data_IF_716212749388
#
_entry.id   IF_716212749388
#
_cell.length_a   1.000
_cell.length_b   1.000
_cell.length_c   1.000
_cell.angle_alpha   90.00
_cell.angle_beta   90.00
_cell.angle_gamma   90.00
#
_symmetry.space_group_name_H-M   'P 1'
#
loop_
_entity.id
_entity.type
_entity.pdbx_description
1 polymer ?
#
# COMPACT_ATOMS: atom_id res chain seq x y z
N UNK A 1 -4.64 -4.84 -0.55
CA UNK A 1 -5.98 -4.32 -0.70
C UNK A 1 -6.76 -5.51 -1.43
N UNK A 2 -6.20 -6.42 -2.02
CA UNK A 2 -7.19 -7.43 -2.97
C UNK A 2 -7.82 -8.30 -2.22
N UNK A 3 -7.33 -8.68 -0.50
CA UNK A 3 -7.52 -9.18 0.56
C UNK A 3 -9.29 -8.84 0.94
N UNK A 4 -9.10 -7.41 0.55
CA UNK A 4 -10.46 -6.59 1.26
C UNK A 4 -11.32 -6.32 -0.11
N UNK A 5 -11.32 -6.64 -1.20
CA UNK A 5 -11.86 -5.80 -2.48
C UNK A 5 -12.59 -7.45 -2.52
N UNK A 6 -11.97 -8.66 -2.03
CA UNK A 6 -12.74 -9.56 -2.46
C UNK A 6 -14.27 -10.06 -1.42
N UNK A 7 -14.12 -9.95 -0.25
CA UNK A 7 -15.15 -9.77 0.69
C UNK A 7 -16.20 -8.68 0.11
N UNK A 8 -15.77 -7.41 -0.34
CA UNK A 8 -16.52 -6.71 -1.16
C UNK A 8 -17.48 -7.18 -2.45
N UNK A 9 -16.66 -7.58 -3.43
CA UNK A 9 -17.34 -7.93 -4.46
C UNK A 9 -18.15 -9.24 -4.45
N UNK A 10 -17.67 -9.95 -3.36
CA UNK A 10 -18.35 -11.42 -3.27
C UNK A 10 -20.04 -10.86 -2.62
N UNK A 11 -20.20 -9.98 -2.25
CA UNK A 11 -21.54 -9.48 -1.86
C UNK A 11 -22.61 -9.21 -2.99
N UNK A 12 -22.07 -9.04 -4.03
CA UNK A 12 -22.84 -8.98 -5.20
C UNK A 12 -22.89 -9.79 -6.12
N UNK A 13 -21.47 -10.76 -6.49
CA UNK A 13 -21.13 -12.31 -7.03
C UNK A 13 -20.42 -13.17 -6.31
N UNK A 14 -20.80 -14.12 -5.09
CA UNK A 14 -20.60 -14.99 -4.43
C UNK A 14 -18.98 -15.91 -4.94
N UNK A 15 -19.32 -16.17 -6.13
CA UNK A 15 -17.87 -16.58 -6.94
C UNK A 15 -16.63 -15.46 -7.37
N UNK A 16 -16.86 -14.61 -7.32
CA UNK A 16 -15.81 -13.97 -7.59
C UNK A 16 -14.64 -13.86 -6.91
N UNK A 17 -13.63 -13.91 -7.69
CA UNK A 17 -11.83 -13.77 -7.99
C UNK A 17 -11.63 -12.93 -7.63
N UNK A 18 -11.17 -11.80 -6.55
CA UNK A 18 -9.91 -11.04 -6.95
C UNK A 18 -8.06 -11.47 -7.14
N UNK A 19 -8.29 -11.39 -8.80
CA UNK A 19 -6.64 -11.39 -8.57
C UNK A 19 -5.65 -10.52 -8.19
N UNK A 20 -4.49 -11.12 -7.07
CA UNK A 20 -3.21 -10.53 -6.64
C UNK A 20 -3.25 -9.76 -8.13
N UNK A 21 -2.35 -10.11 -8.52
CA UNK A 21 -1.83 -9.42 -9.32
C UNK A 21 -2.73 -8.71 -11.14
N UNK A 22 -4.12 -8.51 -10.17
CA UNK A 22 -5.25 -7.83 -10.90
C UNK A 22 -5.22 -6.30 -11.60
N UNK A 23 -4.07 -5.39 -11.11
CA UNK A 23 -3.06 -3.96 -11.21
C UNK A 23 -2.19 -3.83 -11.86
N UNK A 24 -1.31 -5.26 -12.02
CA UNK A 24 0.01 -4.95 -12.79
C UNK A 24 0.13 -4.24 -13.76
N UNK A 25 -0.67 -4.28 -14.74
CA UNK A 25 -0.18 -3.19 -15.77
C UNK A 25 -0.18 -1.93 -15.34
N UNK A 26 -1.68 -1.71 -14.88
CA UNK A 26 -1.79 -0.16 -14.24
C UNK A 26 -0.69 0.12 -13.75
N UNK A 27 0.15 -0.19 -12.32
CA UNK A 27 0.78 -0.27 -11.47
C UNK A 27 2.37 0.04 -12.51
N UNK A 28 2.29 -0.23 -13.40
CA UNK A 28 3.50 -0.40 -14.10
C UNK A 28 3.65 0.69 -15.11
N UNK A 29 2.50 0.89 -16.03
CA UNK A 29 1.54 2.17 -16.58
C UNK A 29 2.47 3.57 -15.87
N UNK A 30 1.56 3.13 -14.35
CA UNK A 30 2.23 4.59 -13.53
C UNK A 30 3.37 5.35 -13.34
N UNK A 31 4.16 3.92 -12.58
CA UNK A 31 5.70 3.74 -13.13
C UNK A 31 6.75 4.85 -14.14
N UNK A 32 5.51 4.11 -15.16
CA UNK A 32 6.58 4.77 -16.83
C UNK A 32 5.87 6.06 -16.90
N UNK A 33 4.70 6.42 -16.23
CA UNK A 33 4.21 8.37 -16.65
C UNK A 33 4.57 9.01 -15.61
N UNK A 34 5.06 8.37 -14.39
CA UNK A 34 5.31 9.23 -13.37
C UNK A 34 6.59 9.49 -13.42
N UNK A 35 7.60 8.84 -13.96
CA UNK A 35 8.85 8.82 -13.61
C UNK A 35 9.40 9.90 -14.54
N UNK A 36 9.17 10.10 -15.71
CA UNK A 36 9.39 11.10 -16.64
C UNK A 36 9.04 12.63 -15.91
N UNK A 37 7.56 12.84 -15.21
CA UNK A 37 7.31 13.56 -14.39
C UNK A 37 7.96 14.27 -13.49
N UNK A 38 8.49 13.04 -12.56
CA UNK A 38 9.36 14.03 -10.82
C UNK A 38 10.63 14.02 -11.60
N UNK A 39 11.01 13.53 -12.82
CA UNK A 39 12.51 13.98 -13.08
C UNK A 39 11.97 15.63 -13.88
N UNK A 40 11.23 15.63 -14.75
CA UNK A 40 11.00 17.29 -15.01
C UNK A 40 11.05 17.91 -14.34
N UNK A 41 9.64 17.80 -12.74
CA UNK A 41 9.42 18.83 -12.21
C UNK A 41 10.91 18.86 -11.11
N UNK A 42 11.48 18.27 -11.02
CA UNK A 42 12.76 18.16 -9.89
C UNK A 42 13.11 19.52 -10.50
N UNK A 43 14.16 18.72 -11.86
CA UNK A 43 14.65 19.64 -12.63
C UNK A 43 14.51 21.22 -12.86
N UNK A 44 13.32 21.27 -13.91
CA UNK A 44 12.40 22.95 -14.22
C UNK A 44 11.95 23.27 -13.63
N UNK A 45 11.37 22.69 -11.98
CA UNK A 45 10.53 23.21 -11.28
C UNK A 45 11.61 23.75 -9.82
N UNK A 46 11.29 22.62 -9.40
CA UNK A 46 11.91 22.58 -7.91
C UNK A 46 13.24 23.24 -7.60
N UNK A 47 14.09 22.63 -8.26
CA UNK A 47 15.67 22.83 -8.32
C UNK A 47 16.28 24.49 -8.10
N UNK A 48 15.37 24.68 -9.68
CA UNK A 48 15.46 26.47 -10.06
C UNK A 48 14.51 27.35 -8.60
N UNK A 49 13.43 26.44 -8.10
CA UNK A 49 12.67 27.06 -7.06
C UNK A 49 13.43 27.49 -5.63
N UNK A 50 14.29 26.29 -5.32
CA UNK A 50 14.53 26.27 -3.97
C UNK A 50 16.32 26.72 -4.38
N UNK A 51 16.79 27.12 -5.43
CA UNK A 51 17.82 27.98 -6.07
C UNK A 51 19.72 27.33 -5.20
N UNK A 52 20.51 27.95 -5.70
CA UNK A 52 21.97 27.17 -4.83
C UNK A 52 21.59 26.98 -3.62
N UNK A 53 21.91 25.51 -3.05
CA UNK A 53 22.38 25.43 -2.03
C UNK A 53 23.57 26.34 -1.51
N UNK A 54 23.36 26.43 0.37
CA UNK A 54 24.41 27.58 0.75
C UNK A 54 24.35 27.13 2.28
N UNK A 55 25.57 26.90 2.68
CA UNK A 55 25.96 26.66 4.06
C UNK A 55 25.56 27.17 5.12
N UNK A 56 24.01 26.75 6.13
CA UNK A 56 23.97 28.03 6.95
C UNK A 56 25.09 27.55 7.76
N UNK A 57 25.20 28.98 8.56
CA UNK A 57 26.64 29.15 9.64
C UNK A 57 26.29 28.50 10.25
N UNK A 58 27.20 27.21 11.11
CA UNK A 58 27.66 26.17 11.86
C UNK A 58 27.01 24.58 10.86
N UNK A 59 26.67 24.57 10.06
CA UNK A 59 26.43 23.70 9.16
C UNK A 59 27.14 23.02 8.20
N UNK A 60 28.20 22.30 8.57
CA UNK A 60 29.36 21.67 8.13
C UNK A 60 28.78 21.48 6.75
N UNK A 61 29.38 21.70 5.68
CA UNK A 61 28.90 21.44 4.36
C UNK A 61 29.23 20.16 3.93
N UNK A 62 27.83 19.13 3.55
CA UNK A 62 27.92 17.61 3.50
C UNK A 62 29.28 17.30 2.70
N UNK A 63 30.30 16.73 3.52
CA UNK A 63 31.74 16.43 2.52
C UNK A 63 31.58 16.10 1.15
N UNK A 64 32.09 17.03 -0.01
CA UNK A 64 32.55 16.94 -0.86
C UNK A 64 33.17 15.70 -1.14
N UNK A 65 33.29 14.73 -0.19
CA UNK A 65 33.44 13.20 -0.52
C UNK A 65 32.55 12.80 -1.55
N UNK A 66 31.36 13.29 -1.53
CA UNK A 66 30.13 12.13 -2.36
C UNK A 66 31.28 12.07 -4.50
N UNK A 67 32.19 13.05 -4.44
CA UNK A 67 32.71 12.91 -6.01
C UNK A 67 33.65 12.11 -5.75
N UNK A 68 34.40 11.87 -4.78
CA UNK A 68 35.83 10.82 -4.36
C UNK A 68 36.02 9.44 -4.71
N UNK A 69 36.61 9.07 -6.07
CA UNK A 69 36.77 7.63 -6.28
C UNK A 69 36.60 6.22 -4.90
N UNK A 70 35.73 5.42 -5.11
CA UNK A 70 35.44 4.27 -4.11
C UNK A 70 37.13 3.91 -3.76
N UNK A 71 37.71 4.11 -2.36
CA UNK A 71 38.42 3.30 -1.92
C UNK A 71 38.75 2.10 -1.90
N UNK A 72 39.70 1.37 -1.31
CA UNK A 72 39.69 -0.41 -1.77
C UNK A 72 39.36 -0.69 -0.41
N UNK A 73 39.14 0.03 0.51
CA UNK A 73 38.23 -0.78 1.60
C UNK A 73 36.60 -0.69 1.18
N UNK A 74 36.23 0.47 0.91
CA UNK A 74 34.80 0.27 0.19
C UNK A 74 34.52 -0.45 -0.70
N UNK A 75 35.41 -0.60 -1.90
CA UNK A 75 35.22 -1.50 -2.78
C UNK A 75 35.08 -3.42 -2.42
N UNK A 76 36.31 -3.44 -0.80
CA UNK A 76 35.84 -4.64 -0.80
C UNK A 76 34.68 -5.15 0.41
N UNK A 77 33.96 -4.00 0.79
CA UNK A 77 32.76 -3.78 2.07
C UNK A 77 32.12 -4.33 0.92
N UNK A 78 31.90 -3.51 -0.55
CA UNK A 78 30.94 -3.51 -1.62
C UNK A 78 30.55 -4.74 -2.09
N UNK A 79 31.82 -5.53 -2.33
CA UNK A 79 31.90 -7.07 -2.40
C UNK A 79 31.55 -8.13 -1.49
N UNK A 80 31.36 -7.65 -0.13
CA UNK A 80 31.44 -8.64 1.22
C UNK A 80 29.88 -8.51 1.20
N UNK A 81 29.18 -7.28 1.00
CA UNK A 81 28.13 -6.53 0.68
C UNK A 81 26.93 -7.33 -0.40
N UNK A 82 27.76 -7.50 -1.60
CA UNK A 82 26.90 -7.84 -2.78
C UNK A 82 27.02 -9.28 -3.30
N UNK A 83 27.86 -9.98 -2.34
CA UNK A 83 27.95 -11.81 -1.81
C UNK A 83 26.46 -12.25 -0.76
N UNK A 84 26.95 -11.35 0.01
CA UNK A 84 25.79 -11.79 1.43
C UNK A 84 24.63 -11.04 1.09
N UNK A 85 24.12 -10.38 -0.06
CA UNK A 85 22.93 -9.75 -0.51
C UNK A 85 22.62 -11.24 -1.38
N UNK A 86 23.56 -11.50 -2.31
CA UNK A 86 23.02 -13.20 -2.86
C UNK A 86 22.66 -14.14 -2.41
N UNK A 87 23.24 -14.13 -1.02
CA UNK A 87 23.45 -15.61 -0.10
C UNK A 87 22.04 -14.89 0.36
N UNK A 88 21.31 -14.11 0.94
CA UNK A 88 19.83 -13.59 1.50
C UNK A 88 19.24 -14.59 0.59
N UNK A 89 19.45 -13.49 -0.75
CA UNK A 89 18.49 -13.95 -1.97
C UNK A 89 17.99 -15.52 -2.35
N UNK A 90 19.34 -16.02 -2.36
CA UNK A 90 19.15 -17.36 -2.59
C UNK A 90 18.68 -18.20 -1.58
N UNK A 91 18.98 -18.02 -0.48
CA UNK A 91 18.23 -18.37 1.02
C UNK A 91 16.68 -18.62 1.15
N UNK A 92 16.63 -17.04 1.08
CA UNK A 92 15.41 -17.02 0.39
C UNK A 92 14.20 -17.65 -0.61
N UNK A 93 14.76 -17.51 -1.52
CA UNK A 93 14.33 -18.37 -2.57
C UNK A 93 14.44 -19.94 -2.35
N UNK A 94 15.66 -20.51 -1.46
CA UNK A 94 15.08 -21.99 -0.95
C UNK A 94 14.32 -22.07 -0.04
N UNK A 95 14.61 -21.00 1.48
CA UNK A 95 13.49 -21.38 1.98
C UNK A 95 11.66 -21.44 1.78
N UNK A 96 11.79 -20.13 0.61
CA UNK A 96 10.50 -20.04 -0.27
C UNK A 96 9.89 -21.44 -1.28
N UNK A 97 10.27 -22.35 -1.53
CA UNK A 97 10.77 -23.49 -2.82
C UNK A 97 10.79 -24.41 -2.32
N UNK A 98 11.65 -24.67 -1.10
CA UNK A 98 11.53 -26.22 -0.07
C UNK A 98 10.15 -26.70 0.30
N UNK A 99 10.15 -28.19 -0.26
CA UNK A 99 8.90 -28.66 -0.16
C UNK A 99 8.50 -28.65 1.75
N UNK A 100 7.18 -28.42 1.97
CA UNK A 100 6.77 -28.14 3.13
C UNK A 100 6.97 -26.66 3.56
N UNK A 101 7.43 -25.79 2.80
CA UNK A 101 7.53 -24.32 3.45
C UNK A 101 6.94 -23.92 4.02
N UNK A 102 7.32 -22.77 4.87
CA UNK A 102 6.24 -22.43 5.76
C UNK A 102 5.68 -21.14 5.68
N UNK A 103 6.42 -20.74 4.31
CA UNK A 103 6.22 -19.35 3.23
C UNK A 103 4.91 -19.53 2.39
N UNK A 104 4.64 -20.94 2.39
CA UNK A 104 3.91 -21.43 1.08
C UNK A 104 2.54 -22.02 1.60
N UNK A 105 1.52 -21.48 1.79
CA UNK A 105 0.56 -22.62 2.29
C UNK A 105 -0.51 -23.59 1.16
N UNK A 106 -0.38 -24.63 0.98
CA UNK A 106 -0.76 -25.43 0.12
C UNK A 106 -2.54 -25.97 -0.08
N UNK A 107 -2.96 -25.27 1.63
CA UNK A 107 -4.51 -25.79 0.88
C UNK A 107 -5.34 -24.47 0.80
N UNK A 108 -4.72 -23.42 0.91
CA UNK A 108 -5.76 -22.15 0.04
C UNK A 108 -5.55 -22.34 -1.20
N UNK A 109 -6.27 -21.67 -1.71
CA UNK A 109 -6.40 -20.90 -3.17
C UNK A 109 -5.03 -20.71 -4.26
N UNK A 110 -4.83 -21.19 -5.35
CA UNK A 110 -3.34 -20.74 -5.99
C UNK A 110 -2.80 -19.14 -5.94
N UNK A 111 -4.07 -18.50 -5.39
CA UNK A 111 -3.89 -17.19 -5.81
C UNK A 111 -3.42 -16.42 -4.03
N UNK A 112 -3.83 -17.27 -3.49
CA UNK A 112 -3.32 -16.92 -2.12
C UNK A 112 -2.02 -17.71 -1.07
N UNK A 113 -1.55 -18.80 -1.85
CA UNK A 113 -0.71 -19.72 -1.98
C UNK A 113 0.29 -18.60 -0.87
N UNK A 114 0.79 -17.44 -1.74
CA UNK A 114 1.89 -16.93 -0.84
C UNK A 114 1.96 -15.67 0.07
N UNK A 115 0.62 -15.82 0.79
CA UNK A 115 0.14 -14.76 1.33
C UNK A 115 0.91 -14.79 2.75
N UNK A 116 1.74 -16.20 3.32
CA UNK A 116 2.74 -16.13 4.72
C UNK A 116 4.10 -15.14 4.45
N UNK A 117 4.43 -15.14 2.83
CA UNK A 117 5.35 -15.04 2.17
C UNK A 117 5.77 -13.43 2.25
N UNK A 118 4.34 -13.19 1.78
CA UNK A 118 3.81 -11.37 1.64
C UNK A 118 3.86 -10.81 2.97
N UNK A 119 3.40 -11.49 3.84
CA UNK A 119 3.48 -11.60 5.62
C UNK A 119 4.09 -11.33 6.23
N UNK A 120 5.51 -12.44 5.49
CA UNK A 120 7.13 -11.76 6.35
C UNK A 120 7.36 -11.32 5.77
N UNK A 121 7.74 -10.45 4.78
CA UNK A 121 8.38 -9.56 3.50
C UNK A 121 9.11 -8.84 4.24
N UNK A 122 8.45 -8.01 5.51
CA UNK A 122 8.88 -6.87 6.20
C UNK A 122 10.44 -7.44 6.88
N UNK A 123 9.74 -8.34 8.13
CA UNK A 123 11.25 -9.40 8.48
C UNK A 123 12.11 -9.79 7.73
N UNK A 124 11.86 -10.27 6.24
CA UNK A 124 12.86 -10.09 5.54
C UNK A 124 14.23 -9.12 4.93
N UNK A 125 13.02 -8.00 4.72
CA UNK A 125 14.10 -7.17 4.50
C UNK A 125 14.57 -6.45 6.04
N UNK A 126 14.36 -6.39 6.77
CA UNK A 126 15.25 -6.29 7.74
C UNK A 126 16.19 -6.90 8.08
N UNK A 127 16.19 -8.66 7.99
CA UNK A 127 17.54 -9.19 7.89
C UNK A 127 18.22 -8.96 7.19
N UNK A 128 17.57 -9.01 5.60
CA UNK A 128 18.68 -8.85 4.68
C UNK A 128 19.53 -7.35 4.62
N UNK A 129 19.12 -6.45 5.05
CA UNK A 129 19.37 -5.28 5.58
C UNK A 129 20.47 -5.31 6.59
N UNK A 130 20.47 -5.96 7.49
CA UNK A 130 21.09 -6.36 8.47
C UNK A 130 22.53 -6.97 8.18
N UNK A 131 22.22 -8.48 7.72
CA UNK A 131 23.16 -9.01 6.94
C UNK A 131 24.38 -8.57 6.21
N UNK A 132 24.00 -7.64 5.09
CA UNK A 132 24.11 -7.05 4.12
C UNK A 132 25.10 -5.71 4.26
N UNK A 133 24.36 -5.04 5.40
CA UNK A 133 25.39 -3.99 5.71
C UNK A 133 26.10 -4.26 7.07
N UNK A 134 25.63 -5.27 8.17
CA UNK A 134 27.38 -6.25 8.48
C UNK A 134 28.41 -6.23 7.76
N UNK A 135 27.91 -7.37 5.91
CA UNK A 135 29.26 -7.71 6.04
C UNK A 135 29.85 -6.37 4.65
N UNK A 136 29.13 -5.53 4.76
CA UNK A 136 29.98 -4.30 4.13
C UNK A 136 30.87 -3.65 5.66
N UNK A 137 30.24 -3.69 6.64
CA UNK A 137 31.00 -2.91 7.73
C UNK A 137 32.80 -3.93 7.69
N UNK A 138 32.09 -5.14 7.90
CA UNK A 138 33.12 -6.13 8.12
C UNK A 138 34.58 -5.86 6.60
N UNK A 139 33.47 -6.14 5.78
CA UNK A 139 34.83 -6.10 4.21
C UNK A 139 35.43 -4.75 4.25
N UNK A 140 34.51 -3.46 4.58
CA UNK A 140 34.99 -2.47 4.86
C UNK A 140 36.32 -2.20 5.88
N UNK A 141 36.11 -3.04 7.07
CA UNK A 141 36.99 -2.39 8.12
C UNK A 141 36.35 -1.61 9.02
N UNK A 142 35.08 -1.41 8.95
CA UNK A 142 34.29 -0.44 10.02
C UNK A 142 33.74 -0.80 10.77
N UNK A 143 33.54 -2.10 11.06
CA UNK A 143 32.60 -3.46 12.35
C UNK A 143 34.08 -4.20 12.45
N UNK A 144 34.22 -4.12 13.22
CA UNK A 144 35.72 -5.08 13.86
C UNK A 144 35.15 -5.46 15.09
N UNK A 145 34.40 -5.48 16.01
CA UNK A 145 33.67 -5.98 16.88
C UNK A 145 32.25 -5.82 16.86
N UNK A 146 31.20 -7.03 17.78
CA UNK A 146 29.80 -6.23 18.05
C UNK A 146 29.49 -5.50 18.74
N UNK A 147 30.61 -4.71 19.61
CA UNK A 147 30.27 -3.12 20.31
C UNK A 147 30.18 -2.45 19.04
N UNK A 148 31.04 -2.23 17.88
CA UNK A 148 30.81 -1.26 16.89
C UNK A 148 29.62 -1.53 15.99
N UNK A 149 28.70 -2.51 15.70
CA UNK A 149 27.42 -2.84 15.38
C UNK A 149 26.51 -2.30 16.64
N UNK A 150 26.57 -2.90 17.96
CA UNK A 150 25.52 -1.70 18.38
C UNK A 150 25.35 -0.47 18.58
N UNK A 151 26.84 0.12 18.99
CA UNK A 151 26.92 1.92 18.11
C UNK A 151 26.45 2.12 17.74
N UNK A 152 26.29 1.49 16.07
CA UNK A 152 26.05 1.57 14.88
C UNK A 152 24.25 2.07 14.75
N UNK A 153 24.07 0.51 15.27
CA UNK A 153 22.88 0.66 16.00
C UNK A 153 21.67 1.47 16.55
N UNK A 154 22.59 1.55 17.67
CA UNK A 154 22.07 2.94 18.67
C UNK A 154 22.18 4.47 17.96
N UNK A 155 22.73 4.95 17.53
CA UNK A 155 23.02 5.77 16.52
C UNK A 155 22.36 6.31 15.88
N UNK A 156 22.02 5.07 15.36
CA UNK A 156 20.53 4.81 13.81
C UNK A 156 19.80 5.22 14.73
N UNK A 157 19.07 4.41 15.43
CA UNK A 157 17.68 4.05 16.30
C UNK A 157 17.93 6.25 17.24
N UNK A 158 19.08 6.37 17.44
CA UNK A 158 19.11 7.87 18.33
C UNK A 158 18.51 9.44 17.35
N UNK A 159 19.13 8.68 15.70
CA UNK A 159 18.44 9.65 14.91
C UNK A 159 17.25 9.78 14.31
N UNK A 160 16.70 8.65 14.72
CA UNK A 160 15.29 8.56 14.38
C UNK A 160 14.32 9.08 15.59
N UNK A 161 14.60 9.12 16.77
CA UNK A 161 14.25 9.82 17.74
C UNK A 161 13.00 11.08 17.24
N UNK A 162 13.26 11.81 16.43
CA UNK A 162 12.33 13.02 16.22
C UNK A 162 11.61 12.39 15.62
N UNK A 163 11.62 11.26 14.87
CA UNK A 163 10.48 10.10 13.85
C UNK A 163 9.28 9.74 14.83
N UNK A 164 10.26 9.05 15.68
CA UNK A 164 9.49 8.17 17.00
C UNK A 164 8.21 8.95 17.95
N UNK A 165 8.90 10.27 18.08
CA UNK A 165 7.72 11.32 18.94
C UNK A 165 6.71 11.54 18.01
N UNK A 166 7.05 12.09 16.90
CA UNK A 166 5.91 12.33 15.33
C UNK A 166 4.69 11.42 15.30
N UNK A 167 5.79 10.10 15.39
CA UNK A 167 4.49 8.93 14.90
C UNK A 167 3.96 8.29 16.14
N UNK A 168 4.22 8.64 16.88
CA UNK A 168 3.62 8.45 18.38
C UNK A 168 2.55 9.01 18.29
N UNK A 169 2.44 10.72 18.06
CA UNK A 169 1.58 10.74 17.72
C UNK A 169 0.81 11.06 16.34
N UNK A 170 0.95 11.09 15.54
CA UNK A 170 0.08 10.59 14.65
C UNK A 170 -0.50 9.16 14.90
N UNK A 171 -0.10 8.25 15.59
CA UNK A 171 -0.44 7.07 16.15
C UNK A 171 -2.04 7.29 17.11
N UNK A 172 -1.75 7.94 17.77
CA UNK A 172 -2.87 8.37 18.59
C UNK A 172 -3.84 9.01 17.49
N UNK A 173 -3.69 10.09 17.14
CA UNK A 173 -4.33 10.95 16.05
C UNK A 173 -5.30 9.73 15.51
N UNK A 174 -4.36 8.39 14.31
CA UNK A 174 -5.21 7.80 13.65
C UNK A 174 -5.91 6.84 14.94
N UNK A 175 -5.64 6.54 15.88
CA UNK A 175 -6.45 5.44 16.92
C UNK A 175 -8.24 5.99 17.46
N UNK A 176 -7.81 7.27 17.94
CA UNK A 176 -9.18 8.36 18.19
C UNK A 176 -10.17 8.62 16.89
N UNK A 177 -9.43 8.74 15.80
CA UNK A 177 -10.08 9.08 14.98
C UNK A 177 -10.94 7.57 14.13
N UNK A 178 -10.45 6.34 14.42
CA UNK A 178 -10.91 5.32 13.98
C UNK A 178 -12.06 4.89 15.13
N UNK A 179 -11.31 5.40 16.84
CA UNK A 179 -12.20 4.79 17.90
C UNK A 179 -13.66 6.00 17.82
N UNK A 180 -13.56 7.14 16.89
CA UNK A 180 -14.70 7.88 16.88
C UNK A 180 -15.70 7.11 15.81
N UNK A 181 -15.41 6.43 14.95
CA UNK A 181 -15.76 5.73 13.76
C UNK A 181 -16.39 7.34 12.91
N UNK A 182 -15.72 8.33 13.13
CA UNK A 182 -16.06 8.88 11.75
C UNK A 182 -15.32 8.94 10.33
N UNK A 183 -14.30 8.08 10.52
CA UNK A 183 -14.04 7.45 8.84
C UNK A 183 -14.93 6.90 8.46
N UNK A 184 -15.57 5.63 9.15
CA UNK A 184 -16.64 4.86 8.59
C UNK A 184 -17.75 6.04 8.11
N UNK A 185 -18.42 6.97 9.13
CA UNK A 185 -19.10 7.89 8.87
C UNK A 185 -19.10 8.64 7.51
N UNK A 186 -17.89 9.48 7.16
CA UNK A 186 -17.85 10.12 6.27
C UNK A 186 -17.37 9.24 5.21
N UNK A 187 -16.83 7.95 4.89
CA UNK A 187 -16.68 7.00 3.65
C UNK A 187 -18.33 6.74 3.59
N UNK A 188 -19.33 6.71 4.45
CA UNK A 188 -20.84 5.91 3.78
C UNK A 188 -21.15 7.46 3.26
N UNK A 189 -21.25 8.61 4.01
CA UNK A 189 -21.48 9.56 3.47
C UNK A 189 -21.24 10.16 2.14
N UNK A 190 -20.20 9.86 1.83
CA UNK A 190 -19.18 10.34 0.26
C UNK A 190 -19.89 9.79 -0.77
N UNK A 191 -19.82 8.01 -0.08
CA UNK A 191 -20.35 7.12 -1.09
C UNK A 191 -22.09 7.57 -1.89
N UNK A 192 -22.82 7.73 -0.36
CA UNK A 192 -23.87 7.83 -0.29
C UNK A 192 -24.53 9.20 -1.55
N UNK A 193 -23.25 10.09 -1.25
CA UNK A 193 -23.65 11.53 -2.03
C UNK A 193 -23.00 11.18 -3.57
N UNK A 194 -21.90 9.94 -3.80
CA UNK A 194 -21.97 9.80 -5.30
C UNK A 194 -22.83 8.83 -5.80
N UNK A 195 -23.96 8.10 -5.32
CA UNK A 195 -24.72 7.47 -5.41
C UNK A 195 -25.59 8.40 -6.32
N UNK A 196 -26.20 9.98 -5.55
CA UNK A 196 -27.31 10.53 -5.61
C UNK A 196 -26.86 11.21 -6.74
N UNK A 197 -25.63 11.28 -7.04
CA UNK A 197 -25.38 12.05 -8.43
C UNK A 197 -25.61 11.48 -9.81
N UNK A 198 -26.23 10.25 -9.97
CA UNK A 198 -26.44 9.42 -11.61
C UNK A 198 -25.42 9.35 -12.63
N UNK A 199 -24.20 9.81 -12.15
CA UNK A 199 -22.99 10.61 -12.73
C UNK A 199 -22.82 8.95 -13.79
N UNK A 200 -22.20 9.00 -14.88
CA UNK A 200 -21.54 7.97 -16.08
C UNK A 200 -20.25 7.20 -14.92
N UNK A 201 -19.98 6.33 -15.06
CA UNK A 201 -18.91 5.58 -14.75
C UNK A 201 -17.56 6.07 -14.63
N UNK A 202 -17.22 6.68 -15.94
CA UNK A 202 -16.09 7.30 -15.68
C UNK A 202 -15.67 8.23 -14.99
N UNK A 203 -16.85 9.20 -14.70
CA UNK A 203 -16.68 10.36 -14.24
C UNK A 203 -16.95 9.91 -12.91
N UNK A 204 -18.14 8.77 -12.30
CA UNK A 204 -17.67 8.14 -11.20
C UNK A 204 -16.58 7.71 -10.53
N UNK A 205 -15.71 7.43 -11.42
CA UNK A 205 -14.30 6.51 -11.28
C UNK A 205 -13.19 8.11 -10.64
N UNK A 206 -13.77 9.16 -11.59
CA UNK A 206 -12.84 10.09 -11.51
C UNK A 206 -13.30 10.74 -9.87
N UNK A 207 -14.46 11.12 -9.55
CA UNK A 207 -14.96 11.17 -8.00
C UNK A 207 -14.32 10.33 -6.80
N UNK A 208 -14.03 8.70 -7.56
CA UNK A 208 -13.61 8.41 -6.43
C UNK A 208 -11.73 8.33 -6.05
N UNK A 209 -11.32 8.80 -6.96
CA UNK A 209 -9.88 9.41 -6.94
C UNK A 209 -9.81 10.75 -6.27
N UNK A 210 -10.89 11.93 -6.32
CA UNK A 210 -10.94 13.19 -5.71
C UNK A 210 -11.78 12.85 -4.24
N UNK A 211 -12.42 11.88 -3.73
CA UNK A 211 -12.55 10.97 -2.41
C UNK A 211 -11.66 10.69 -1.84
N UNK A 212 -10.99 9.61 -2.43
CA UNK A 212 -9.69 8.98 -1.77
C UNK A 212 -8.13 9.66 -1.54
N UNK A 213 -8.45 11.16 -2.35
CA UNK A 213 -7.35 12.03 -2.03
C UNK A 213 -7.62 13.07 -1.14
N UNK A 214 -8.96 13.26 -0.82
CA UNK A 214 -9.60 13.97 0.51
C UNK A 214 -9.40 12.98 1.81
N UNK A 215 -9.61 12.16 1.64
CA UNK A 215 -9.28 10.99 3.07
C UNK A 215 -8.18 10.69 3.13
N UNK A 216 -7.30 10.96 2.34
CA UNK A 216 -5.88 10.65 2.78
C UNK A 216 -5.30 12.09 3.37
N UNK A 217 -5.58 13.04 3.43
CA UNK A 217 -5.36 14.13 4.25
C UNK A 217 -5.85 13.80 5.84
N UNK A 218 -7.03 13.11 6.26
CA UNK A 218 -6.99 12.89 7.24
C UNK A 218 -6.93 11.30 7.63
N UNK A 219 -6.90 10.28 7.00
CA UNK A 219 -5.98 8.65 7.37
C UNK A 219 -5.11 8.46 6.45
N UNK A 220 -3.72 8.22 6.98
CA UNK A 220 -2.57 8.45 6.13
C UNK A 220 -2.02 6.55 5.82
N UNK A 221 -3.31 5.62 6.65
CA UNK A 221 -2.79 4.12 6.04
C UNK A 221 -4.13 4.07 4.97
N UNK A 222 -3.93 3.85 3.73
CA UNK A 222 -4.16 3.15 2.53
C UNK A 222 -5.35 1.80 2.86
N UNK A 223 -4.68 1.34 3.58
CA UNK A 223 -5.54 -0.02 4.28
C UNK A 223 -6.65 0.28 4.97
N UNK A 224 -6.76 0.72 5.84
CA UNK A 224 -7.58 1.39 6.70
C UNK A 224 -8.51 2.37 6.11
N UNK A 225 -8.27 3.39 5.18
CA UNK A 225 -9.19 4.13 4.18
C UNK A 225 -9.97 3.30 3.28
N UNK A 226 -8.94 2.01 2.49
CA UNK A 226 -10.16 0.84 1.74
C UNK A 226 -10.83 0.00 2.90
N UNK A 227 -10.53 0.13 3.79
CA UNK A 227 -11.37 -0.95 4.95
C UNK A 227 -12.73 -0.60 5.03
N UNK A 228 -13.02 1.34 5.11
CA UNK A 228 -13.82 1.67 4.98
C UNK A 228 -14.71 1.94 3.54
N UNK A 229 -14.06 2.23 2.48
CA UNK A 229 -14.34 2.57 1.37
C UNK A 229 -15.22 1.19 0.36
N UNK A 230 -14.35 0.40 0.58
CA UNK A 230 -14.52 -1.14 -0.20
C UNK A 230 -15.61 -1.69 -0.49
N UNK A 231 -16.22 -1.79 0.86
CA UNK A 231 -17.53 -2.55 1.46
C UNK A 231 -18.83 -1.73 0.59
N UNK A 232 -18.85 -0.48 0.30
CA UNK A 232 -19.69 0.52 -0.55
C UNK A 232 -19.19 0.98 -1.79
N UNK A 233 -17.53 1.10 -2.36
CA UNK A 233 -17.78 1.35 -3.46
C UNK A 233 -17.92 0.13 -4.58
N UNK A 234 -16.65 -0.89 -4.40
CA UNK A 234 -16.62 -2.06 -4.57
C UNK A 234 -18.34 -2.40 -5.07
N UNK A 235 -19.00 -2.67 -4.23
CA UNK A 235 -20.60 -3.27 -4.78
C UNK A 235 -21.05 -2.35 -5.72
N UNK A 236 -21.02 -0.86 -5.63
CA UNK A 236 -21.56 0.02 -6.98
C UNK A 236 -20.67 0.26 -8.01
N UNK A 237 -19.59 -0.15 -7.92
CA UNK A 237 -19.43 -0.15 -9.57
C UNK A 237 -19.39 -1.39 -10.08
N UNK A 238 -19.20 -2.18 -9.47
CA UNK A 238 -19.59 -3.62 -10.04
C UNK A 238 -21.38 -3.77 -10.77
N UNK A 239 -22.23 -3.43 -9.75
CA UNK A 239 -23.70 -3.21 -10.43
C UNK A 239 -23.69 -2.10 -11.28
N UNK A 240 -22.60 -0.98 -11.85
CA UNK A 240 -22.66 -0.65 -13.01
C UNK A 240 -21.87 -0.93 -14.16
N UNK A 241 -21.11 -2.21 -13.76
CA UNK A 241 -20.38 -2.80 -14.94
C UNK A 241 -18.74 -3.02 -14.79
N UNK A 242 -18.24 -2.41 -13.66
CA UNK A 242 -16.82 -1.67 -13.74
C UNK A 242 -16.25 -2.98 -12.61
N UNK A 243 -15.09 -3.32 -12.73
CA UNK A 243 -14.38 -4.24 -12.20
C UNK A 243 -13.86 -4.04 -10.96
N UNK A 244 -14.02 -4.36 -10.19
CA UNK A 244 -13.47 -4.32 -8.44
C UNK A 244 -11.84 -3.75 -8.89
N UNK A 245 -11.26 -4.53 -9.51
CA UNK A 245 -9.86 -3.84 -9.81
C UNK A 245 -9.59 -2.61 -10.01
N UNK A 246 -10.38 -2.50 -11.10
CA UNK A 246 -10.54 -0.63 -12.05
C UNK A 246 -10.67 0.04 -10.79
N UNK A 247 -11.88 -0.37 -9.90
CA UNK A 247 -12.59 0.87 -8.62
C UNK A 247 -11.52 0.97 -7.59
N UNK A 248 -10.34 -0.29 -7.46
CA UNK A 248 -9.16 -0.29 -6.39
C UNK A 248 -8.13 0.20 -7.12
N UNK A 249 -7.91 0.40 -8.83
CA UNK A 249 -6.62 1.09 -9.30
C UNK A 249 -7.25 2.89 -8.79
N UNK A 250 -8.40 3.13 -9.17
CA UNK A 250 -8.71 4.69 -9.23
C UNK A 250 -8.90 4.79 -8.12
N UNK A 251 -8.67 4.31 -6.62
CA UNK A 251 -8.59 4.58 -5.18
C UNK A 251 -7.79 4.91 -5.37
N UNK A 252 -6.98 4.39 -5.19
CA UNK A 252 -5.07 4.05 -5.57
C UNK A 252 -4.36 5.12 -6.38
N UNK A 253 -4.99 5.44 -6.86
CA UNK A 253 -4.21 6.81 -7.79
C UNK A 253 -4.60 8.33 -6.99
N UNK A 254 -5.54 8.08 -6.61
CA UNK A 254 -6.05 9.33 -6.09
C UNK A 254 -5.48 9.15 -4.25
N UNK A 255 -4.55 8.22 -3.60
CA UNK A 255 -4.06 7.94 -2.50
C UNK A 255 -2.60 7.91 -3.04
N UNK A 256 -2.39 7.90 -4.03
CA UNK A 256 -0.98 8.14 -4.72
C UNK A 256 -0.70 9.54 -4.78
N UNK A 257 -1.59 10.42 -5.00
CA UNK A 257 -1.66 11.77 -4.84
C UNK A 257 -1.12 12.53 -4.61
N UNK A 258 -2.06 12.52 -2.70
CA UNK A 258 -1.74 13.46 -1.69
C UNK A 258 -0.94 12.60 -0.73
N UNK A 259 -0.61 11.02 -0.88
CA UNK A 259 0.06 10.52 0.01
C UNK A 259 1.56 11.29 0.05
N UNK A 260 2.22 11.82 -1.10
CA UNK A 260 3.63 12.53 -0.80
C UNK A 260 3.40 14.07 -0.27
N UNK A 261 2.33 14.53 0.37
CA UNK A 261 2.08 15.67 0.71
C UNK A 261 1.56 15.84 1.91
N UNK A 262 1.18 14.65 2.49
CA UNK A 262 0.33 14.78 3.69
C UNK A 262 0.85 14.01 4.77
N UNK A 263 1.31 14.97 6.08
CA UNK A 263 2.08 14.96 7.18
C UNK A 263 2.02 13.66 7.63
N UNK A 264 0.56 13.13 7.80
CA UNK A 264 0.04 11.60 8.37
C UNK A 264 1.06 10.66 7.77
N UNK A 265 1.56 10.62 6.71
CA UNK A 265 2.68 9.18 6.72
C UNK A 265 3.89 9.09 6.85
N UNK A 266 3.99 8.12 7.85
CA UNK A 266 4.99 7.20 9.06
C UNK A 266 6.27 7.54 8.42
N UNK A 267 6.29 8.15 6.73
CA UNK A 267 7.67 8.45 6.41
C UNK A 267 8.15 10.02 6.29
N UNK A 268 7.47 10.58 6.25
CA UNK A 268 7.39 12.17 5.73
C UNK A 268 8.12 12.77 7.20
N UNK A 269 8.35 12.52 8.58
CA UNK A 269 8.80 13.31 9.46
C UNK A 269 10.64 12.68 9.16
N UNK A 270 10.42 11.19 8.72
CA UNK A 270 11.89 11.08 8.14
C UNK A 270 12.06 12.08 7.07
N UNK A 271 11.83 11.77 6.40
CA UNK A 271 12.32 13.21 4.84
C UNK A 271 12.43 14.43 5.58
N UNK A 272 11.66 14.50 6.84
CA UNK A 272 11.98 16.00 7.38
C UNK A 272 13.86 16.15 7.76
N UNK A 273 13.42 15.13 8.62
CA UNK A 273 14.82 15.06 9.64
C UNK A 273 15.64 14.88 8.65
N UNK A 274 15.95 14.13 7.35
CA UNK A 274 17.11 14.10 6.57
C UNK A 274 16.89 15.33 5.87
N UNK A 275 15.77 16.15 5.49
CA UNK A 275 16.08 17.93 4.87
C UNK A 275 16.45 19.04 5.92
N UNK A 276 16.35 18.93 7.37
CA UNK A 276 16.91 19.27 8.50
C UNK A 276 18.32 19.27 8.56
N UNK A 277 18.85 18.13 8.18
CA UNK A 277 20.55 17.83 8.02
C UNK A 277 21.06 18.75 7.15
N UNK A 278 20.56 19.32 6.09
CA UNK A 278 21.05 19.93 4.81
C UNK A 278 19.80 21.87 5.29
N UNK A 279 19.17 21.89 6.08
CA UNK A 279 18.87 23.34 6.09
C UNK A 279 17.98 23.38 7.82
N UNK A 280 18.61 23.64 8.59
CA UNK A 280 17.80 23.25 10.03
C UNK A 280 16.75 24.10 10.09
N UNK A 281 16.43 24.96 9.33
CA UNK A 281 15.04 26.28 9.27
C UNK A 281 14.08 25.18 8.13
N UNK A 282 14.49 24.08 7.63
CA UNK A 282 13.43 23.75 6.65
C UNK A 282 12.53 22.56 7.62
N UNK A 283 10.90 23.37 7.86
CA UNK A 283 10.04 23.03 8.48
C UNK A 283 9.00 22.20 7.79
N UNK A 284 7.96 21.64 8.37
CA UNK A 284 6.66 20.58 8.06
C UNK A 284 6.04 21.29 6.77
N UNK A 285 6.18 22.62 6.89
CA UNK A 285 5.11 23.63 5.57
C UNK A 285 6.08 23.54 4.26
N UNK A 286 7.72 23.67 4.72
CA UNK A 286 8.60 23.86 3.31
C UNK A 286 8.61 22.32 2.98
N UNK A 287 8.24 21.45 3.82
CA UNK A 287 8.55 20.09 2.82
C UNK A 287 6.79 19.92 2.05
N UNK A 288 5.92 20.33 3.14
CA UNK A 288 4.33 19.94 1.94
C UNK A 288 4.42 20.98 0.95
N UNK A 289 5.07 22.12 0.81
CA UNK A 289 4.98 23.40 -0.30
C UNK A 289 6.07 22.74 -1.61
N UNK A 290 7.03 22.45 -1.01
CA UNK A 290 8.14 21.39 -1.68
C UNK A 290 6.90 20.55 -2.87
N UNK A 291 6.48 19.50 -1.84
CA UNK A 291 5.75 17.75 -2.41
C UNK A 291 4.28 18.70 -3.35
N UNK A 292 3.82 19.67 -3.02
CA UNK A 292 2.55 20.16 -3.71
C UNK A 292 2.84 20.08 -5.09
N UNK A 293 3.60 20.79 -6.03
CA UNK A 293 3.57 20.70 -7.24
C UNK A 293 3.29 19.00 -7.88
N UNK A 294 4.45 18.60 -7.28
CA UNK A 294 4.33 16.67 -7.44
C UNK A 294 2.83 16.37 -7.09
N UNK A 295 2.04 16.56 -6.30
CA UNK A 295 0.72 15.86 -6.40
C UNK A 295 0.10 16.63 -7.48
N UNK A 296 -0.04 17.49 -7.79
CA UNK A 296 -0.85 18.85 -8.66
C UNK A 296 -0.65 17.93 -9.60
N UNK A 297 0.94 17.31 -10.33
CA UNK A 297 1.39 17.12 -11.67
C UNK A 297 0.50 15.39 -11.89
N UNK A 298 0.65 14.79 -10.95
CA UNK A 298 0.36 13.22 -10.47
C UNK A 298 -0.88 13.25 -10.53
N UNK A 299 -1.89 14.40 -9.85
CA UNK A 299 -3.49 14.56 -9.81
C UNK A 299 -3.92 14.07 -11.48
N UNK A 300 -3.31 15.70 -12.29
CA UNK A 300 -4.28 15.84 -13.48
C UNK A 300 -3.12 14.10 -14.21
N UNK A 301 -1.79 13.58 -14.36
CA UNK A 301 -1.64 12.54 -15.21
C UNK A 301 -2.19 11.11 -14.42
N UNK A 302 -2.69 11.52 -13.12
CA UNK A 302 -3.46 10.11 -12.58
C UNK A 302 -4.68 10.27 -13.17
N UNK A 303 -5.55 11.26 -12.96
CA UNK A 303 -6.75 11.75 -13.91
C UNK A 303 -6.55 11.02 -15.13
N UNK A 304 -5.68 11.35 -16.13
CA UNK A 304 -5.52 11.12 -17.49
C UNK A 304 -5.43 9.92 -17.70
N UNK A 305 -4.88 9.01 -16.78
CA UNK A 305 -4.55 7.52 -17.10
C UNK A 305 -5.60 6.48 -16.34
N UNK A 306 -6.72 7.39 -15.69
CA UNK A 306 -7.64 6.34 -15.19
C UNK A 306 -8.78 6.09 -16.41
N UNK A 307 -8.62 7.54 -17.24
CA UNK A 307 -9.49 7.90 -18.00
C UNK A 307 -9.42 7.27 -19.21
N UNK A 308 -8.02 7.14 -19.31
CA UNK A 308 -7.50 6.78 -20.61
C UNK A 308 -7.83 4.73 -20.87
N UNK A 309 -7.43 4.47 -19.35
CA UNK A 309 -7.77 3.18 -19.19
C UNK A 309 -9.15 2.64 -19.19
N UNK A 310 -10.35 3.50 -19.11
CA UNK A 310 -11.15 3.18 -19.41
C UNK A 310 -12.10 3.06 -20.66
N UNK A 311 -11.12 4.75 -21.59
CA UNK A 311 -11.43 4.66 -22.58
C UNK A 311 -11.12 3.98 -23.88
N UNK A 312 -9.96 2.97 -23.63
CA UNK A 312 -9.65 2.55 -24.51
C UNK A 312 -9.62 0.74 -23.81
N UNK A 313 -10.31 0.80 -22.78
CA UNK A 313 -10.59 -0.39 -22.13
C UNK A 313 -9.17 -1.62 -22.05
N UNK A 314 -7.83 -0.64 -21.68
CA UNK A 314 -6.97 -1.62 -21.43
C UNK A 314 -7.12 -2.26 -19.94
N UNK A 315 -6.45 -3.40 -20.42
CA UNK A 315 -6.28 -4.50 -19.27
C UNK A 315 -5.42 -4.28 -18.30
N UNK A 316 -6.14 -4.28 -16.71
CA UNK A 316 -5.71 -3.76 -15.73
C UNK A 316 -4.33 -4.90 -15.41
N UNK A 317 -4.39 -6.10 -15.34
CA UNK A 317 -3.57 -7.18 -15.10
C UNK A 317 -3.91 -8.29 -16.23
N UNK A 318 -2.83 -9.64 -15.78
CA UNK A 318 -3.22 -10.96 -15.96
C UNK A 318 -4.40 -10.94 -16.12
N UNK A 319 -5.41 -11.29 -17.31
CA UNK A 319 -7.18 -11.92 -17.38
C UNK A 319 -8.13 -11.25 -16.62
N UNK A 320 -7.55 -9.83 -16.58
CA UNK A 320 -8.54 -8.83 -15.84
C UNK A 320 -8.88 -7.29 -16.63
N UNK A 321 -10.32 -7.18 -16.95
CA UNK A 321 -10.32 -5.79 -17.77
C UNK A 321 -10.97 -5.12 -16.86
N UNK A 322 -10.94 -3.73 -17.62
CA UNK A 322 -11.65 -2.56 -16.78
C UNK A 322 -13.70 -3.03 -16.09
N UNK A 323 -14.15 -3.49 -17.55
CA UNK A 323 -15.53 -3.97 -16.59
C UNK A 323 -16.10 -5.35 -16.45
N UNK A 324 -16.89 -5.12 -15.38
CA UNK A 324 -17.37 -6.48 -14.93
C UNK A 324 -18.38 -7.28 -15.76
N UNK A 325 -18.20 -8.16 -15.92
CA UNK A 325 -19.44 -9.36 -16.80
C UNK A 325 -20.57 -9.93 -15.39
N UNK A 326 -21.33 -9.84 -15.22
CA UNK A 326 -22.08 -10.60 -14.18
C UNK A 326 -21.95 -11.82 -14.87
N UNK A 327 -22.21 -13.39 -13.61
CA UNK A 327 -22.01 -14.44 -14.43
C UNK A 327 -23.84 -14.38 -15.04
N UNK A 328 -23.73 -15.46 -16.22
CA UNK A 328 -25.25 -15.41 -16.56
C UNK A 328 -26.05 -16.47 -15.21
N UNK A 329 -27.25 -15.68 -15.34
CA UNK A 329 -28.05 -16.03 -14.57
C UNK A 329 -28.15 -17.69 -14.72
N UNK A 330 -27.92 -18.77 -13.42
CA UNK A 330 -27.38 -19.87 -13.26
C UNK A 330 -28.84 -20.35 -13.94
N UNK A 331 -29.39 -20.79 -15.02
CA UNK A 331 -30.00 -21.69 -15.60
C UNK A 331 -30.68 -22.54 -14.85
N UNK A 332 -32.35 -22.27 -13.82
CA UNK A 332 -32.58 -23.28 -12.99
C UNK A 332 -32.80 -24.06 -13.71
N UNK A 333 -31.81 -25.65 -12.88
CA UNK A 333 -31.61 -26.64 -13.33
C UNK A 333 -32.95 -27.14 -13.30
N UNK A 334 -33.52 -27.30 -14.83
CA UNK A 334 -34.51 -27.68 -14.55
C UNK A 334 -35.00 -29.43 -13.56
N UNK A 335 -34.77 -29.60 -12.58
CA UNK A 335 -35.91 -30.86 -11.93
C UNK A 335 -36.42 -31.18 -12.69
N UNK A 336 -35.84 -32.93 -13.33
CA UNK A 336 -37.10 -33.42 -13.93
C UNK A 336 -38.43 -33.67 -13.17
N UNK A 337 -39.27 -33.53 -13.37
CA UNK A 337 -40.66 -33.48 -13.11
C UNK A 337 -40.62 -35.15 -12.69
N UNK A 338 -40.35 -35.87 -11.88
CA UNK A 338 -40.31 -37.40 -11.84
C UNK A 338 -41.79 -37.55 -10.43
N UNK A 339 -42.46 -38.11 -11.09
CA UNK A 339 -44.34 -37.96 -10.10
C UNK A 339 -44.23 -38.68 -9.56
N UNK A 340 -43.78 -38.79 -8.15
CA UNK A 340 -43.52 -39.83 -6.93
C UNK A 340 -44.71 -39.43 -5.92
N UNK A 341 -45.91 -39.97 -5.53
CA UNK A 341 -46.85 -40.14 -5.24
C UNK A 341 -46.39 -39.35 -3.67
N UNK A 342 -47.61 -38.67 -2.97
CA UNK A 342 -46.98 -37.36 -1.88
C UNK A 342 -47.36 -38.66 -0.86
N UNK A 343 -46.83 -39.10 0.51
CA UNK A 343 -47.07 -39.26 1.82
C UNK A 343 -47.34 -38.43 2.62
N UNK A 344 -48.28 -38.15 3.67
CA UNK A 344 -48.62 -37.28 4.54
C UNK A 344 -46.76 -37.13 5.31
N UNK A 345 -46.54 -35.92 4.90
CA UNK A 345 -45.41 -35.27 6.14
C UNK A 345 -45.81 -34.58 7.36
N UNK A 346 -45.25 -34.78 8.51
CA UNK A 346 -45.38 -34.21 9.59
C UNK A 346 -44.65 -32.63 9.59
N UNK A 347 -45.24 -31.44 10.13
CA UNK A 347 -44.36 -30.56 10.59
C UNK A 347 -42.83 -30.50 10.93
N UNK A 348 -42.16 -29.49 10.38
CA UNK A 348 -40.68 -29.52 11.10
C UNK A 348 -41.04 -28.26 12.33
N UNK A 349 -40.49 -29.61 13.45
CA UNK A 349 -39.81 -28.63 14.37
C UNK A 349 -38.82 -27.70 14.37
N UNK A 350 -39.45 -26.53 14.99
CA UNK A 350 -38.74 -25.17 15.03
C UNK A 350 -37.09 -25.39 15.78
N UNK A 351 -35.84 -25.55 15.47
CA UNK A 351 -35.07 -25.50 16.20
C UNK A 351 -34.87 -24.24 16.90
N UNK A 352 -34.61 -24.61 18.40
CA UNK A 352 -33.77 -23.34 19.16
C UNK A 352 -32.60 -23.12 19.18
N UNK A 353 -32.29 -21.79 17.98
CA UNK A 353 -30.60 -21.25 18.40
C UNK A 353 -30.69 -21.14 19.68
N UNK A 354 -30.06 -21.52 20.56
CA UNK A 354 -29.27 -20.91 21.64
C UNK A 354 -28.16 -20.15 21.47
N UNK A 355 -27.81 -18.79 22.44
CA UNK A 355 -26.77 -17.81 21.35
C UNK A 355 -25.36 -18.21 21.88
N UNK A 356 -25.09 -18.71 21.28
CA UNK A 356 -23.36 -19.07 21.61
C UNK A 356 -22.21 -17.84 22.52
N UNK A 357 -21.97 -18.62 23.23
CA UNK A 357 -21.09 -17.63 24.40
C UNK A 357 -19.76 -16.94 23.67
N UNK A 358 -19.91 -15.35 24.01
CA UNK A 358 -18.58 -14.90 23.42
C UNK A 358 -17.84 -15.40 23.83
N UNK A 359 -16.53 -15.15 22.80
CA UNK A 359 -14.92 -15.55 23.56
C UNK A 359 -14.30 -14.34 24.75
N UNK A 360 -13.69 -15.19 25.19
CA UNK A 360 -13.07 -14.53 26.39
C UNK A 360 -11.98 -13.54 25.81
N UNK A 361 -11.97 -12.63 25.81
CA UNK A 361 -10.89 -11.66 25.69
C UNK A 361 -9.85 -12.15 26.70
N UNK A 362 -8.52 -12.24 25.96
CA UNK A 362 -7.15 -13.06 26.45
C UNK A 362 -6.38 -11.34 26.50
N UNK A 363 -6.18 -10.87 27.77
CA UNK A 363 -5.43 -9.85 27.83
C UNK A 363 -3.80 -10.34 27.23
N UNK A 364 -3.73 -9.72 26.16
CA UNK A 364 -1.93 -9.61 25.45
C UNK A 364 -1.21 -8.49 26.50
N UNK A 365 -0.51 -9.44 27.12
CA UNK A 365 0.78 -8.91 27.87
C UNK A 365 1.51 -8.27 26.92
N UNK A 366 2.23 -7.21 26.99
CA UNK A 366 3.36 -6.05 25.85
C UNK A 366 4.33 -7.20 25.79
#
# INVERSE_FOLDING_TARGET
MCIRDRPAARLIDPSYSVNIAGNWFFIVGVVFVFTPIVWFLTDRVIEPRLGVWKPSEGVAAPNASEKQPLTAAEKRGLKFAGLALLGMIALWALLTFIPGSPFVDPEVDPEQKFNPLYKSLVAFFAITFFVTGGAYGAGAGTIQSHRDMVTMMRDGIAQLAPYIVLAFFAAHFVAMFNWSGLGPILAVNAAAGLKTLALPAPLLLICVVFVSCFFDLFIGSASAKWSALAPIVVPMFMLLGISPEMTTAAYRMGDSVTNIATPLMSYFPLILTFAQRWDPRFGLGSLMATMLPYAGAFLVAGLAMVAAWVAFDLPLGPGVGVHYEPPPPAVAAHEPADGGVAGPHSPPQAAIVTPSTAPSLSLIHI
#
